data_IF_448821013265
#
_entry.id   IF_448821013265
#
_cell.length_a   1.000
_cell.length_b   1.000
_cell.length_c   1.000
_cell.angle_alpha   90.00
_cell.angle_beta   90.00
_cell.angle_gamma   90.00
#
_symmetry.space_group_name_H-M   'P 1'
#
loop_
_entity.id
_entity.type
_entity.pdbx_description
1 polymer ?
#
# COMPACT_ATOMS: atom_id res chain seq x y z
N UNK A 1 -4.90 29.74 0.17
CA UNK A 1 -4.79 28.57 1.13
C UNK A 1 -5.23 27.51 0.50
N UNK A 2 -6.27 27.39 0.32
CA UNK A 2 -6.65 26.14 -0.80
C UNK A 2 -5.87 25.88 -1.48
N UNK A 3 -5.42 26.33 -2.63
CA UNK A 3 -4.68 26.50 -4.01
C UNK A 3 -2.78 26.56 -3.39
N UNK A 4 -2.51 26.68 -2.11
CA UNK A 4 -1.13 26.72 -1.66
C UNK A 4 -1.05 24.88 -1.11
N UNK A 5 -2.04 24.30 -0.63
CA UNK A 5 -2.32 22.89 -0.10
C UNK A 5 -3.08 21.94 -0.46
N UNK A 6 -3.41 22.02 -2.04
CA UNK A 6 -3.92 20.83 -2.82
C UNK A 6 -5.44 21.02 -2.45
N UNK A 7 -6.40 21.77 -1.65
CA UNK A 7 -7.67 21.77 -1.26
C UNK A 7 -8.71 22.87 -2.61
N UNK A 8 -8.29 23.10 -3.67
CA UNK A 8 -9.73 23.53 -4.46
C UNK A 8 -10.47 22.85 -5.28
N UNK A 9 -11.42 22.44 -4.17
CA UNK A 9 -12.59 21.97 -4.83
C UNK A 9 -13.83 22.16 -3.86
N UNK A 10 -14.31 23.34 -4.11
CA UNK A 10 -15.69 23.68 -3.77
C UNK A 10 -16.90 24.53 -4.32
N UNK A 11 -16.63 24.96 -5.34
CA UNK A 11 -17.50 26.50 -5.82
C UNK A 11 -18.54 26.24 -6.25
N UNK A 12 -19.18 24.66 -6.44
CA UNK A 12 -20.19 24.37 -7.20
C UNK A 12 -20.88 23.99 -6.13
N UNK A 13 -21.22 24.10 -4.77
CA UNK A 13 -22.41 23.50 -3.93
C UNK A 13 -23.85 23.85 -3.71
N UNK A 14 -23.71 25.92 -4.23
CA UNK A 14 -25.01 26.12 -3.87
C UNK A 14 -26.46 25.63 -4.52
N UNK A 15 -25.82 25.03 -5.59
CA UNK A 15 -26.88 24.08 -6.66
C UNK A 15 -27.60 22.42 -6.22
N UNK A 16 -27.05 21.88 -5.06
CA UNK A 16 -27.47 21.28 -4.87
C UNK A 16 -28.29 20.93 -3.16
N UNK A 17 -28.43 21.99 -2.47
CA UNK A 17 -28.85 22.78 -1.11
C UNK A 17 -30.32 22.46 -1.11
N UNK A 18 -30.93 22.81 -2.87
CA UNK A 18 -32.66 22.64 -3.21
C UNK A 18 -32.95 21.57 -3.13
N UNK A 19 -32.35 20.27 -3.72
CA UNK A 19 -32.77 18.83 -3.74
C UNK A 19 -33.22 17.81 -2.49
N UNK A 20 -32.40 18.41 -1.39
CA UNK A 20 -32.38 17.64 -0.05
C UNK A 20 -34.10 17.58 0.50
N UNK A 21 -34.91 18.65 0.60
CA UNK A 21 -36.37 19.01 1.27
C UNK A 21 -37.08 18.05 1.32
N UNK A 22 -36.99 16.67 0.99
CA UNK A 22 -38.32 15.92 1.14
C UNK A 22 -38.51 14.29 1.50
N UNK A 23 -37.02 13.76 2.29
CA UNK A 23 -36.80 12.78 2.76
C UNK A 23 -36.66 12.61 4.28
N UNK A 24 -38.32 12.46 4.58
CA UNK A 24 -38.79 12.76 6.12
C UNK A 24 -39.85 11.19 6.40
N UNK A 25 -39.93 10.62 4.76
CA UNK A 25 -41.52 9.73 5.31
C UNK A 25 -41.75 8.41 4.43
N UNK A 26 -40.03 7.55 4.41
CA UNK A 26 -40.05 6.18 4.02
C UNK A 26 -38.67 5.37 4.42
N UNK A 27 -39.46 5.03 5.60
CA UNK A 27 -38.68 3.69 6.35
C UNK A 27 -39.77 2.41 6.35
N UNK A 28 -40.13 1.94 4.96
CA UNK A 28 -40.57 0.42 4.90
C UNK A 28 -39.81 0.20 3.47
N UNK A 29 -38.81 -0.72 3.87
CA UNK A 29 -37.73 -1.33 2.92
C UNK A 29 -38.42 -2.32 2.10
N UNK A 30 -38.88 -2.29 1.02
CA UNK A 30 -39.25 -3.88 0.08
C UNK A 30 -37.88 -3.65 -0.72
N UNK A 31 -37.43 -4.98 -0.93
CA UNK A 31 -36.19 -5.86 -1.34
C UNK A 31 -36.16 -4.93 -3.18
N UNK A 32 -36.86 -4.39 -3.62
CA UNK A 32 -37.06 -4.41 -5.00
C UNK A 32 -36.34 -2.98 -5.44
N UNK A 33 -36.33 -2.00 -4.73
CA UNK A 33 -35.79 -0.93 -5.26
C UNK A 33 -34.64 -0.02 -5.02
N UNK A 34 -33.94 -1.08 -5.40
CA UNK A 34 -31.93 -0.84 -6.00
C UNK A 34 -32.36 -0.06 -7.12
N UNK A 35 -33.40 0.38 -7.63
CA UNK A 35 -33.42 1.10 -9.09
C UNK A 35 -33.53 2.46 -9.40
N UNK A 36 -34.24 2.98 -7.98
CA UNK A 36 -33.88 4.47 -8.19
C UNK A 36 -32.62 4.80 -8.40
N UNK A 37 -32.05 4.73 -9.18
CA UNK A 37 -30.64 5.45 -9.51
C UNK A 37 -30.66 6.61 -8.97
N UNK A 38 -30.04 7.11 -8.42
CA UNK A 38 -29.76 8.89 -8.81
C UNK A 38 -28.63 9.14 -10.05
N UNK A 39 -29.11 10.34 -10.89
CA UNK A 39 -28.83 10.58 -12.24
C UNK A 39 -27.18 9.73 -12.75
N UNK A 40 -26.84 8.72 -12.40
CA UNK A 40 -25.38 8.68 -13.06
C UNK A 40 -24.89 10.09 -13.69
N UNK A 41 -23.66 10.48 -13.37
CA UNK A 41 -23.07 12.07 -14.02
C UNK A 41 -22.54 10.98 -15.27
N UNK A 42 -23.09 11.97 -16.10
CA UNK A 42 -23.91 11.46 -17.92
C UNK A 42 -22.19 11.34 -18.26
N UNK A 43 -21.40 9.86 -18.50
CA UNK A 43 -20.60 9.86 -19.50
C UNK A 43 -21.08 9.85 -21.07
N UNK A 44 -20.32 10.68 -21.90
CA UNK A 44 -19.98 10.87 -23.12
C UNK A 44 -18.83 10.25 -23.77
N UNK A 45 -18.73 9.43 -24.18
CA UNK A 45 -17.48 8.96 -24.56
C UNK A 45 -16.71 9.59 -25.65
N UNK A 46 -17.91 10.10 -26.73
CA UNK A 46 -17.37 11.03 -28.05
C UNK A 46 -16.79 12.55 -27.31
N UNK A 47 -17.97 13.06 -26.49
CA UNK A 47 -17.49 14.48 -25.65
C UNK A 47 -16.03 14.12 -24.85
N UNK A 48 -15.89 13.00 -24.06
CA UNK A 48 -14.63 12.82 -23.98
C UNK A 48 -13.49 12.76 -24.27
N UNK A 49 -13.42 11.85 -25.82
CA UNK A 49 -12.80 12.42 -26.89
C UNK A 49 -12.46 13.50 -27.33
N UNK A 50 -13.35 14.15 -27.51
CA UNK A 50 -13.22 15.69 -27.87
C UNK A 50 -12.31 16.57 -26.98
N UNK A 51 -12.75 16.48 -25.80
CA UNK A 51 -12.21 17.27 -24.52
C UNK A 51 -10.77 16.80 -24.23
N UNK A 52 -10.12 15.78 -24.73
CA UNK A 52 -8.71 15.36 -24.21
C UNK A 52 -7.93 15.09 -25.79
N UNK A 53 -8.98 16.13 -26.98
CA UNK A 53 -8.41 16.54 -28.31
C UNK A 53 -7.54 15.20 -29.09
N UNK A 54 -8.06 14.28 -29.07
CA UNK A 54 -8.28 12.90 -29.09
C UNK A 54 -9.02 12.37 -30.64
N UNK A 55 -8.31 13.28 -31.72
CA UNK A 55 -8.75 13.24 -33.06
C UNK A 55 -8.69 11.99 -33.82
N UNK A 56 -7.59 10.75 -33.63
CA UNK A 56 -8.12 9.74 -34.06
C UNK A 56 -8.63 8.79 -34.60
N UNK A 57 -9.65 7.97 -35.26
CA UNK A 57 -10.51 7.25 -35.27
C UNK A 57 -10.00 6.02 -34.69
N UNK A 58 -8.71 5.50 -35.05
CA UNK A 58 -7.80 4.57 -34.54
C UNK A 58 -7.59 4.33 -32.96
N UNK A 59 -7.40 5.56 -32.84
CA UNK A 59 -6.52 5.74 -31.01
C UNK A 59 -7.77 5.72 -30.39
N UNK A 60 -8.96 6.44 -30.91
CA UNK A 60 -10.66 6.19 -29.83
C UNK A 60 -10.88 4.75 -29.94
N UNK A 61 -10.79 3.70 -30.95
CA UNK A 61 -11.38 2.98 -31.30
C UNK A 61 -10.46 2.07 -30.02
N UNK A 62 -8.88 2.00 -30.32
CA UNK A 62 -8.13 1.15 -29.27
C UNK A 62 -8.23 2.05 -27.71
N UNK A 63 -8.41 2.77 -27.49
CA UNK A 63 -8.95 3.56 -26.17
C UNK A 63 -10.30 3.02 -25.70
N UNK A 64 -11.41 3.03 -26.43
CA UNK A 64 -12.74 2.38 -26.04
C UNK A 64 -12.84 0.90 -26.01
N UNK A 65 -11.73 0.45 -26.62
CA UNK A 65 -11.26 -1.56 -26.46
C UNK A 65 -10.58 -1.50 -25.41
N UNK A 66 -9.85 -0.50 -24.50
CA UNK A 66 -9.19 -0.41 -23.14
C UNK A 66 -9.96 -0.29 -22.22
N UNK A 67 -11.30 0.51 -22.43
CA UNK A 67 -12.48 1.30 -21.45
C UNK A 67 -13.20 -0.61 -21.73
N UNK A 68 -13.13 -0.93 -22.57
CA UNK A 68 -14.61 -2.18 -22.28
C UNK A 68 -13.73 -3.43 -21.46
N UNK A 69 -12.20 -3.34 -21.57
CA UNK A 69 -11.66 -4.25 -20.80
C UNK A 69 -11.49 -3.63 -19.14
N UNK A 70 -11.11 -3.03 -19.05
CA UNK A 70 -11.42 -2.18 -17.72
C UNK A 70 -12.87 -2.36 -17.36
N UNK A 71 -13.87 -2.43 -17.67
CA UNK A 71 -14.82 -2.57 -17.40
C UNK A 71 -15.28 -4.24 -17.22
N UNK A 72 -14.25 -5.34 -17.96
CA UNK A 72 -14.53 -6.80 -17.73
C UNK A 72 -13.94 -6.91 -16.30
N UNK A 73 -12.58 -6.00 -16.09
CA UNK A 73 -11.65 -6.24 -14.99
C UNK A 73 -12.65 -6.07 -13.69
N UNK A 74 -13.14 -5.12 -14.06
CA UNK A 74 -14.40 -4.03 -12.57
C UNK A 74 -15.09 -5.46 -12.49
N UNK A 75 -16.05 -5.53 -13.06
CA UNK A 75 -16.90 -6.90 -13.12
C UNK A 75 -16.70 -8.16 -12.83
N UNK A 76 -15.29 -8.69 -13.02
CA UNK A 76 -14.52 -10.03 -12.38
C UNK A 76 -14.05 -9.74 -10.50
N UNK A 77 -13.39 -8.45 -10.62
CA UNK A 77 -13.08 -7.62 -9.11
C UNK A 77 -14.64 -7.67 -8.12
N UNK A 78 -15.77 -7.51 -8.79
CA UNK A 78 -16.84 -6.93 -8.13
C UNK A 78 -17.66 -8.27 -7.82
N UNK A 79 -17.58 -9.24 -8.61
CA UNK A 79 -18.16 -10.45 -8.95
C UNK A 79 -17.68 -11.67 -8.49
N UNK A 80 -16.58 -11.61 -9.52
CA UNK A 80 -15.53 -13.12 -9.07
C UNK A 80 -15.80 -13.95 -10.72
N UNK A 81 -16.44 -13.21 -11.39
CA UNK A 81 -16.68 -13.38 -12.94
C UNK A 81 -16.91 -12.10 -14.01
N UNK A 82 -17.16 -12.82 -15.17
CA UNK A 82 -17.38 -11.68 -16.00
C UNK A 82 -18.66 -11.70 -16.17
N UNK A 83 -19.80 -10.78 -15.62
CA UNK A 83 -21.74 -10.70 -15.33
C UNK A 83 -21.73 -10.52 -16.61
N UNK A 84 -21.34 -9.50 -17.51
CA UNK A 84 -21.75 -8.88 -18.76
C UNK A 84 -21.51 -9.73 -19.93
N UNK A 85 -20.13 -10.92 -19.63
CA UNK A 85 -19.31 -11.30 -20.67
C UNK A 85 -17.82 -10.69 -21.38
N UNK A 86 -17.76 -10.99 -22.24
CA UNK A 86 -16.56 -10.24 -23.02
C UNK A 86 -16.89 -8.93 -23.57
N UNK A 87 -16.05 -8.00 -23.16
CA UNK A 87 -16.17 -7.00 -23.99
C UNK A 87 -17.42 -5.88 -23.77
N UNK A 88 -17.84 -5.57 -22.76
CA UNK A 88 -19.10 -5.05 -22.35
C UNK A 88 -18.90 -3.68 -23.11
N UNK A 89 -18.97 -2.96 -24.66
CA UNK A 89 -18.42 -1.89 -24.75
C UNK A 89 -19.53 -0.68 -24.69
N UNK A 90 -20.96 -1.50 -24.96
CA UNK A 90 -22.31 -0.63 -24.79
C UNK A 90 -22.41 -0.14 -23.28
N UNK A 91 -21.74 -0.73 -22.22
CA UNK A 91 -21.79 0.19 -20.65
C UNK A 91 -21.10 1.01 -20.42
N UNK A 92 -20.04 1.54 -21.66
CA UNK A 92 -18.81 2.59 -21.59
C UNK A 92 -19.70 3.97 -21.00
N UNK A 93 -20.69 4.33 -21.74
CA UNK A 93 -21.24 5.32 -21.51
C UNK A 93 -22.25 5.59 -20.28
N UNK A 94 -22.73 4.41 -19.36
CA UNK A 94 -23.46 4.31 -18.23
C UNK A 94 -22.85 4.05 -17.50
N UNK A 95 -21.26 3.95 -17.18
CA UNK A 95 -20.91 3.50 -16.09
C UNK A 95 -19.38 4.31 -15.82
N UNK A 96 -18.90 4.80 -16.76
CA UNK A 96 -17.44 5.61 -17.14
C UNK A 96 -17.98 6.61 -16.24
N UNK A 97 -19.09 6.94 -16.17
CA UNK A 97 -19.09 8.53 -15.65
C UNK A 97 -18.40 8.56 -13.75
N UNK A 98 -18.96 7.48 -13.14
CA UNK A 98 -18.69 6.83 -12.43
C UNK A 98 -16.63 6.81 -11.50
N UNK A 99 -16.07 7.53 -10.76
CA UNK A 99 -14.98 7.96 -10.97
C UNK A 99 -13.84 6.44 -10.69
N UNK A 100 -14.25 5.83 -9.85
CA UNK A 100 -13.82 4.68 -9.55
C UNK A 100 -14.08 3.39 -10.52
N UNK A 101 -14.92 3.11 -11.52
CA UNK A 101 -15.02 2.39 -12.34
C UNK A 101 -13.94 3.06 -13.50
N UNK A 102 -13.96 4.49 -13.69
CA UNK A 102 -13.08 4.69 -15.21
C UNK A 102 -12.06 4.23 -14.60
N UNK A 103 -11.57 4.44 -13.21
CA UNK A 103 -10.34 3.99 -13.37
C UNK A 103 -9.50 2.72 -13.59
N UNK A 104 -10.49 1.67 -13.44
CA UNK A 104 -10.00 0.13 -13.90
C UNK A 104 -9.98 0.68 -15.64
N UNK A 105 -10.55 0.89 -16.52
CA UNK A 105 -10.40 1.92 -17.89
C UNK A 105 -8.93 2.72 -18.26
N UNK A 106 -8.85 3.51 -17.55
CA UNK A 106 -7.90 4.34 -17.34
C UNK A 106 -6.26 3.13 -17.46
N UNK A 107 -6.29 2.41 -16.58
CA UNK A 107 -5.48 1.90 -16.28
C UNK A 107 -4.94 0.71 -17.38
N UNK A 108 -5.52 -0.22 -18.11
CA UNK A 108 -5.74 -0.50 -19.43
C UNK A 108 -5.40 0.35 -20.48
N UNK A 109 -5.97 1.48 -20.50
CA UNK A 109 -5.32 2.62 -21.31
C UNK A 109 -3.92 2.89 -21.38
N UNK A 110 -3.43 3.28 -20.26
CA UNK A 110 -1.75 3.63 -19.48
C UNK A 110 -1.38 2.44 -20.07
N UNK A 111 -1.73 0.78 -19.78
CA UNK A 111 -1.11 -0.45 -19.63
C UNK A 111 -0.70 -0.44 -21.83
N UNK A 112 -1.73 -0.01 -22.37
CA UNK A 112 -1.45 -0.09 -24.04
C UNK A 112 -0.30 0.45 -24.18
N UNK A 113 0.52 -0.76 -24.78
CA UNK A 113 1.78 -1.02 -25.44
C UNK A 113 1.85 0.16 -26.96
N UNK A 114 0.82 -0.30 -27.58
CA UNK A 114 0.81 0.44 -29.04
C UNK A 114 -1.12 1.03 -29.11
N UNK A 115 -0.75 2.14 -30.18
CA UNK A 115 -2.11 2.77 -30.77
C UNK A 115 -2.98 3.79 -29.69
N UNK A 116 -2.17 3.85 -28.72
CA UNK A 116 -2.41 4.87 -28.14
C UNK A 116 -1.41 6.13 -27.48
N UNK A 117 -1.25 7.51 -28.23
CA UNK A 117 -0.09 8.24 -28.21
C UNK A 117 0.26 8.68 -26.46
N UNK A 118 1.53 8.97 -26.63
CA UNK A 118 2.08 9.72 -25.11
C UNK A 118 0.82 11.01 -24.44
N UNK A 119 0.70 11.62 -25.54
CA UNK A 119 0.29 13.32 -25.34
C UNK A 119 -1.88 12.53 -24.76
N UNK A 120 -2.24 11.33 -25.59
CA UNK A 120 -3.38 11.30 -24.96
C UNK A 120 -3.55 10.39 -23.53
N UNK A 121 -2.29 9.30 -23.03
CA UNK A 121 -2.12 8.88 -22.24
C UNK A 121 -1.90 10.09 -21.16
N UNK A 122 -1.24 10.85 -21.16
CA UNK A 122 -1.00 12.05 -20.02
C UNK A 122 -2.55 12.80 -19.85
N UNK A 123 -3.52 13.59 -21.08
CA UNK A 123 -4.40 14.01 -21.14
C UNK A 123 -5.55 12.78 -19.93
N UNK A 124 -5.24 11.67 -20.24
CA UNK A 124 -6.41 10.83 -19.60
C UNK A 124 -5.34 10.81 -18.55
N UNK A 125 -4.53 10.93 -17.98
CA UNK A 125 -4.26 10.66 -16.12
C UNK A 125 -4.52 12.08 -15.54
N UNK A 126 -4.84 13.61 -16.90
CA UNK A 126 -5.02 14.67 -16.13
C UNK A 126 -6.40 14.75 -15.92
N UNK A 127 -7.47 14.37 -16.46
CA UNK A 127 -8.56 14.32 -16.96
C UNK A 127 -8.98 13.11 -15.64
N UNK A 128 -8.18 11.78 -15.04
CA UNK A 128 -8.41 11.39 -13.60
C UNK A 128 -8.18 11.93 -12.79
N UNK A 129 -7.08 12.70 -12.67
CA UNK A 129 -6.64 13.13 -11.37
C UNK A 129 -7.78 14.62 -11.17
N UNK A 130 -8.40 15.43 -12.03
CA UNK A 130 -9.83 16.19 -12.04
C UNK A 130 -11.09 15.71 -11.38
N UNK A 131 -10.96 14.33 -12.32
CA UNK A 131 -12.84 13.78 -11.40
C UNK A 131 -12.52 13.06 -9.81
N UNK A 132 -10.97 13.20 -9.26
CA UNK A 132 -11.29 12.21 -7.76
C UNK A 132 -12.18 13.85 -7.05
N UNK A 133 -13.30 12.88 -6.24
CA UNK A 133 -14.22 13.87 -5.51
C UNK A 133 -14.20 12.31 -4.00
N UNK A 134 -13.21 12.69 -3.09
CA UNK A 134 -13.03 12.21 -2.32
C UNK A 134 -14.26 11.93 -0.82
N UNK A 135 -14.94 12.90 -1.32
CA UNK A 135 -16.23 12.87 -0.22
C UNK A 135 -17.63 12.03 -1.39
N UNK A 136 -17.37 11.69 -2.47
CA UNK A 136 -18.46 10.86 -3.20
C UNK A 136 -18.19 9.10 -3.26
N UNK A 137 -19.45 8.50 -2.80
CA UNK A 137 -19.11 7.06 -3.20
C UNK A 137 -18.02 6.36 -4.46
N UNK A 138 -17.44 6.09 -4.67
CA UNK A 138 -17.48 5.62 -5.56
C UNK A 138 -16.17 7.19 -6.54
N UNK A 139 -16.15 8.18 -5.50
CA UNK A 139 -15.40 9.49 -6.15
C UNK A 139 -13.98 9.47 -6.42
N UNK A 140 -12.91 8.27 -5.77
CA UNK A 140 -11.80 8.09 -6.19
C UNK A 140 -11.40 7.16 -7.26
N UNK A 141 -10.92 7.17 -7.91
CA UNK A 141 -10.18 6.35 -9.11
C UNK A 141 -9.77 5.28 -8.60
N UNK A 142 -10.24 4.07 -9.28
CA UNK A 142 -9.38 2.56 -9.17
C UNK A 142 -7.97 3.06 -9.62
N UNK A 143 -6.74 2.48 -9.59
CA UNK A 143 -5.47 2.23 -9.71
C UNK A 143 -4.36 3.47 -9.76
N UNK A 144 -4.98 4.57 -9.30
CA UNK A 144 -4.22 5.68 -8.91
C UNK A 144 -2.89 5.32 -8.72
N UNK A 145 -2.12 4.50 -8.45
CA UNK A 145 -0.96 3.83 -8.05
C UNK A 145 -0.42 3.85 -9.25
N UNK A 146 -1.07 3.06 -10.40
CA UNK A 146 -0.56 3.04 -11.44
C UNK A 146 -0.25 3.99 -12.73
N UNK A 147 -1.23 5.07 -12.10
CA UNK A 147 -1.50 6.99 -12.66
C UNK A 147 -0.34 7.20 -12.36
N UNK A 148 0.55 7.31 -11.13
CA UNK A 148 1.92 7.54 -10.00
C UNK A 148 2.57 7.02 -11.01
N UNK A 149 2.58 5.61 -10.82
CA UNK A 149 3.70 4.93 -11.46
C UNK A 149 4.30 5.26 -13.30
N UNK A 150 3.10 5.44 -13.89
CA UNK A 150 3.28 6.11 -15.37
C UNK A 150 3.80 7.55 -15.52
N UNK A 151 2.94 8.21 -14.56
CA UNK A 151 3.81 9.62 -14.37
C UNK A 151 5.01 9.56 -14.37
N UNK A 152 5.10 9.17 -12.77
CA UNK A 152 7.08 8.55 -12.75
C UNK A 152 8.13 8.35 -14.20
N UNK A 153 7.83 7.42 -14.73
CA UNK A 153 8.12 6.87 -15.71
C UNK A 153 8.00 8.14 -16.74
N UNK A 154 7.55 8.40 -16.76
CA UNK A 154 7.41 9.94 -18.74
C UNK A 154 7.93 10.84 -17.58
N UNK A 155 8.57 11.09 -15.99
CA UNK A 155 8.90 12.38 -15.90
C UNK A 155 8.74 13.54 -15.71
N UNK A 156 6.87 13.32 -15.69
CA UNK A 156 5.70 14.12 -15.15
C UNK A 156 4.71 14.55 -14.09
N UNK A 157 5.74 13.39 -13.13
CA UNK A 157 5.25 13.22 -11.76
C UNK A 157 6.34 14.28 -11.23
N UNK A 158 5.31 15.27 -10.28
CA UNK A 158 5.72 16.27 -9.66
C UNK A 158 5.60 15.85 -8.33
N UNK A 159 6.33 16.25 -7.04
CA UNK A 159 6.45 15.81 -5.62
C UNK A 159 4.74 16.20 -4.89
N UNK A 160 4.23 17.45 -5.49
CA UNK A 160 2.89 17.97 -4.80
C UNK A 160 1.58 16.65 -5.42
N UNK A 161 2.03 16.56 -6.37
CA UNK A 161 0.98 15.39 -7.59
C UNK A 161 1.05 14.04 -6.79
N UNK A 162 2.91 13.44 -6.69
CA UNK A 162 2.93 12.30 -5.73
C UNK A 162 2.08 12.18 -4.73
N UNK A 163 2.30 13.38 -3.46
CA UNK A 163 1.66 13.59 -2.42
C UNK A 163 0.11 13.38 -2.37
N UNK A 164 -0.91 14.27 -3.28
CA UNK A 164 -1.96 13.99 -3.68
C UNK A 164 -2.28 12.52 -4.09
N UNK A 165 -1.98 11.87 -5.25
CA UNK A 165 -2.20 11.42 -5.49
C UNK A 165 -2.13 9.42 -3.97
N UNK A 166 -0.86 9.95 -3.46
CA UNK A 166 -1.11 8.99 -2.21
C UNK A 166 -1.84 9.35 -0.86
N UNK A 167 -2.29 10.66 -0.86
CA UNK A 167 -3.51 10.80 0.07
C UNK A 167 -4.62 10.05 -0.69
N UNK A 168 -5.14 10.14 -1.87
CA UNK A 168 -6.89 10.29 -2.49
C UNK A 168 -6.26 8.40 -2.48
N UNK A 169 -5.29 7.84 -2.91
CA UNK A 169 -5.35 6.33 -2.95
C UNK A 169 -5.25 5.97 -1.99
N UNK A 170 -4.88 6.00 -0.81
CA UNK A 170 -4.93 5.67 0.65
C UNK A 170 -6.56 5.75 1.21
N UNK A 171 -7.34 6.41 0.72
CA UNK A 171 -8.94 6.43 1.16
C UNK A 171 -9.30 4.97 0.73
N UNK A 172 -8.71 4.46 -0.65
CA UNK A 172 -9.37 3.14 -1.00
C UNK A 172 -8.75 1.55 -0.49
N UNK A 173 -9.55 0.81 -0.30
CA UNK A 173 -9.20 0.05 0.85
C UNK A 173 -8.23 -0.88 0.14
N UNK A 174 -8.35 -1.38 -1.08
CA UNK A 174 -7.24 -2.22 -2.26
C UNK A 174 -6.49 -1.33 -3.24
N UNK A 175 -5.95 -0.67 -3.10
CA UNK A 175 -5.58 0.61 -4.08
C UNK A 175 -4.26 0.35 -4.31
N UNK A 176 -3.56 -0.52 -4.25
CA UNK A 176 -2.28 -1.62 -4.09
C UNK A 176 -2.82 -2.15 -5.84
N UNK A 177 -4.01 -2.79 -6.01
CA UNK A 177 -4.11 -3.17 -6.59
C UNK A 177 -4.49 -2.17 -7.77
N UNK A 178 -4.25 -2.88 -8.74
CA UNK A 178 -3.60 -3.69 -9.45
C UNK A 178 -1.77 -3.59 -10.33
N UNK A 179 -1.30 -3.03 -8.98
CA UNK A 179 -0.17 -2.46 -9.57
C UNK A 179 1.09 -3.87 -10.10
N UNK A 180 1.83 -3.86 -10.78
CA UNK A 180 2.47 -4.79 -11.38
C UNK A 180 3.92 -4.32 -11.53
N UNK A 181 4.91 -4.94 -11.27
CA UNK A 181 6.42 -4.92 -10.53
C UNK A 181 6.98 -3.79 -11.33
N UNK A 182 6.67 -4.18 -12.64
CA UNK A 182 7.44 -3.04 -14.09
C UNK A 182 6.88 -1.82 -13.73
N UNK A 183 5.92 -1.49 -12.97
CA UNK A 183 5.17 -0.13 -13.08
C UNK A 183 6.04 0.27 -11.29
N UNK A 184 5.92 -0.99 -10.54
CA UNK A 184 6.33 -0.35 -9.44
C UNK A 184 7.52 0.04 -9.30
N UNK A 185 8.96 -0.05 -9.97
CA UNK A 185 9.75 0.18 -10.18
C UNK A 185 10.04 1.46 -10.85
N UNK A 186 9.95 2.11 -11.41
CA UNK A 186 9.59 3.55 -11.83
C UNK A 186 9.24 4.36 -10.81
N UNK A 187 8.27 4.13 -10.07
CA UNK A 187 7.37 4.94 -9.20
C UNK A 187 8.60 4.94 -8.20
N UNK A 188 9.06 3.99 -7.58
CA UNK A 188 10.09 3.76 -6.00
C UNK A 188 11.36 4.40 -6.85
N UNK A 189 12.04 4.46 -7.99
CA UNK A 189 13.12 5.12 -8.61
C UNK A 189 12.98 6.53 -8.22
N UNK A 190 12.16 6.67 -8.89
CA UNK A 190 11.44 8.31 -8.87
C UNK A 190 11.61 9.30 -7.19
N UNK A 191 11.04 8.21 -6.38
CA UNK A 191 10.75 8.57 -5.07
C UNK A 191 12.25 8.40 -4.71
N UNK A 192 12.80 7.72 -4.52
CA UNK A 192 14.34 7.75 -3.96
C UNK A 192 15.06 8.95 -4.69
N UNK A 193 15.44 9.06 -5.82
CA UNK A 193 15.74 10.05 -6.97
C UNK A 193 15.09 11.27 -6.35
N UNK A 194 14.05 11.54 -6.42
CA UNK A 194 13.31 12.96 -6.21
C UNK A 194 13.74 13.87 -4.96
N UNK A 195 14.56 14.64 -5.53
CA UNK A 195 15.40 15.98 -4.85
C UNK A 195 14.26 16.84 -3.74
N UNK A 196 12.89 17.06 -4.43
CA UNK A 196 11.56 17.89 -3.52
C UNK A 196 11.37 17.48 -2.76
N UNK A 197 11.22 16.11 -2.37
CA UNK A 197 10.98 15.41 -0.95
C UNK A 197 12.07 15.04 0.48
N UNK A 198 11.69 15.56 0.90
CA UNK A 198 12.64 15.08 2.33
C UNK A 198 12.77 13.99 2.81
N UNK A 199 14.24 13.51 2.85
CA UNK A 199 14.81 12.10 3.16
C UNK A 199 13.37 11.25 4.22
N UNK A 200 13.13 11.78 4.98
CA UNK A 200 12.56 11.34 6.01
C UNK A 200 10.66 11.45 5.68
N UNK A 201 10.49 11.84 4.73
CA UNK A 201 9.18 11.89 4.10
C UNK A 201 8.88 10.72 2.71
N UNK A 202 10.25 11.20 1.78
CA UNK A 202 10.66 9.13 1.45
C UNK A 202 10.25 8.29 2.15
N UNK A 203 11.47 8.08 3.47
CA UNK A 203 11.43 6.93 4.12
C UNK A 203 10.08 6.34 4.82
N UNK A 204 9.35 7.65 4.78
CA UNK A 204 7.81 6.93 5.45
C UNK A 204 7.07 6.92 4.21
N UNK A 205 7.37 6.90 3.31
CA UNK A 205 6.24 6.21 1.71
C UNK A 205 6.96 5.00 1.63
N UNK A 206 8.33 4.68 1.99
CA UNK A 206 8.74 3.51 1.16
C UNK A 206 8.31 2.78 2.50
N UNK A 207 8.35 3.23 3.66
CA UNK A 207 7.60 2.44 4.88
C UNK A 207 6.01 1.86 4.57
N UNK A 208 5.40 3.52 4.51
CA UNK A 208 3.87 2.81 4.15
C UNK A 208 3.87 1.84 3.00
N UNK A 209 3.97 2.19 2.15
CA UNK A 209 3.86 1.42 0.62
C UNK A 209 4.61 -0.14 1.14
N UNK A 210 5.63 -0.30 1.95
CA UNK A 210 6.06 -1.72 2.56
C UNK A 210 5.01 -2.36 3.04
N UNK A 211 4.32 -1.57 4.27
CA UNK A 211 3.41 -2.08 4.88
C UNK A 211 2.21 -3.06 4.24
N UNK A 212 1.73 -2.08 2.99
CA UNK A 212 0.30 -2.26 2.48
C UNK A 212 0.41 -3.60 1.13
N UNK A 213 1.60 -3.80 1.52
CA UNK A 213 2.27 -5.24 0.34
C UNK A 213 1.86 -6.45 1.20
N UNK A 214 0.81 -6.83 2.35
CA UNK A 214 0.98 -8.18 3.11
C UNK A 214 0.33 -8.91 2.51
N UNK A 215 -0.59 -9.00 1.81
CA UNK A 215 -1.42 -10.11 0.99
C UNK A 215 -0.59 -10.48 -0.45
N UNK A 216 0.29 -9.57 -0.97
CA UNK A 216 0.97 -9.81 -2.25
C UNK A 216 2.85 -9.66 -1.96
N UNK A 217 2.84 -11.01 -1.18
CA UNK A 217 4.45 -11.20 -0.94
C UNK A 217 5.64 -11.64 -1.57
N UNK A 218 5.44 -12.27 -2.77
CA UNK A 218 5.96 -12.01 -3.38
C UNK A 218 6.47 -10.81 -4.79
N UNK A 219 5.24 -10.34 -4.56
CA UNK A 219 5.39 -8.62 -5.38
C UNK A 219 5.91 -8.00 -3.94
N UNK A 220 5.57 -7.93 -3.22
CA UNK A 220 6.58 -6.77 -1.72
C UNK A 220 7.89 -7.33 -1.97
N UNK A 221 8.30 -8.55 -1.73
CA UNK A 221 9.29 -8.99 -1.67
C UNK A 221 10.41 -8.43 -2.71
N UNK A 222 9.88 -8.90 -3.56
CA UNK A 222 10.76 -8.24 -5.34
C UNK A 222 10.98 -6.79 -5.15
N UNK A 223 9.77 -5.91 -4.70
CA UNK A 223 9.89 -4.41 -4.84
C UNK A 223 10.97 -4.17 -3.53
N UNK A 224 11.02 -4.81 -2.51
CA UNK A 224 12.01 -4.17 -1.12
C UNK A 224 13.35 -4.44 -1.10
N UNK A 225 13.43 -5.74 -2.10
CA UNK A 225 14.89 -5.94 -2.48
C UNK A 225 15.06 -5.24 -3.38
N UNK A 226 14.52 -4.53 -4.55
CA UNK A 226 14.60 -3.72 -5.28
C UNK A 226 15.04 -2.38 -4.63
N UNK A 227 14.42 -1.70 -3.35
CA UNK A 227 15.04 -0.70 -2.77
C UNK A 227 16.21 -0.71 -1.91
N UNK A 228 15.97 -1.41 -1.43
CA UNK A 228 17.29 -2.31 -0.33
C UNK A 228 18.93 -2.42 -1.36
N UNK A 229 18.70 -2.50 -2.82
CA UNK A 229 19.83 -2.72 -3.77
C UNK A 229 20.04 -1.53 -4.45
N UNK A 230 19.17 -0.61 -4.19
CA UNK A 230 19.15 0.85 -4.78
C UNK A 230 20.18 1.09 -4.76
N UNK A 231 21.28 1.97 -5.34
CA UNK A 231 22.38 2.67 -5.84
C UNK A 231 22.04 3.99 -4.70
N UNK A 232 21.30 4.38 -5.18
CA UNK A 232 21.20 5.78 -4.96
C UNK A 232 20.20 5.97 -3.55
N UNK A 233 19.82 4.84 -3.26
CA UNK A 233 19.27 4.98 -1.50
C UNK A 233 20.26 4.86 -0.67
N UNK A 234 21.05 5.76 0.51
CA UNK A 234 21.63 5.99 1.05
C UNK A 234 21.61 5.15 2.26
N UNK A 235 22.99 4.65 2.49
CA UNK A 235 23.32 3.21 3.48
C UNK A 235 22.79 3.39 5.01
N UNK A 236 22.25 4.53 5.24
CA UNK A 236 22.31 5.01 6.69
C UNK A 236 20.28 5.02 6.59
N UNK A 237 19.81 5.31 5.46
CA UNK A 237 18.64 5.50 5.18
C UNK A 237 17.84 4.01 4.57
N UNK A 238 18.74 3.17 4.55
CA UNK A 238 18.09 1.70 4.27
C UNK A 238 17.80 1.28 5.68
N UNK A 239 18.99 1.72 6.19
CA UNK A 239 19.22 0.96 8.03
C UNK A 239 18.09 1.74 8.85
N UNK A 240 18.02 2.36 8.80
CA UNK A 240 16.43 3.33 9.38
C UNK A 240 15.59 2.76 8.90
N UNK A 241 15.20 2.37 7.06
CA UNK A 241 13.82 1.71 7.22
C UNK A 241 13.73 0.66 7.38
N UNK A 242 14.89 -0.09 7.76
CA UNK A 242 15.01 -1.80 7.74
C UNK A 242 14.03 -1.66 9.74
N UNK A 243 15.00 -0.62 10.10
CA UNK A 243 14.88 -0.84 11.86
C UNK A 243 13.39 -0.17 11.92
N UNK A 244 12.87 0.77 11.29
CA UNK A 244 11.22 0.69 10.98
C UNK A 244 10.10 -0.53 11.08
N UNK A 245 10.67 -1.47 10.11
CA UNK A 245 9.71 -2.44 9.92
C UNK A 245 10.16 -3.30 11.51
N UNK A 246 11.34 -3.22 12.49
CA UNK A 246 11.56 -4.27 13.59
C UNK A 246 10.96 -3.37 14.76
N UNK A 247 10.78 -1.93 14.71
CA UNK A 247 10.19 -1.27 15.61
C UNK A 247 9.22 -1.17 15.79
N UNK A 248 7.89 -1.38 15.05
CA UNK A 248 6.73 -1.95 15.04
C UNK A 248 5.93 -0.40 15.23
N UNK A 249 6.17 0.68 14.12
CA UNK A 249 5.88 1.82 13.80
C UNK A 249 6.45 3.02 14.91
N UNK A 250 7.21 3.17 15.95
CA UNK A 250 7.60 4.24 16.81
C UNK A 250 7.87 5.03 16.51
N UNK A 251 9.14 5.05 15.24
CA UNK A 251 9.74 6.32 14.85
C UNK A 251 9.42 6.73 13.55
N UNK A 252 9.87 5.77 12.72
CA UNK A 252 9.30 5.79 11.26
C UNK A 252 7.69 6.12 10.93
N UNK A 253 7.06 5.59 11.74
CA UNK A 253 5.59 5.56 12.01
C UNK A 253 4.75 7.16 11.91
N UNK A 254 6.16 8.17 11.80
CA UNK A 254 4.94 9.82 12.11
C UNK A 254 4.73 9.62 10.40
N UNK A 255 3.85 9.84 10.31
CA UNK A 255 3.02 10.86 9.06
C UNK A 255 3.98 12.29 8.48
N UNK A 256 4.11 12.59 7.68
CA UNK A 256 4.59 13.90 7.05
C UNK A 256 3.22 14.83 7.35
N UNK A 257 3.59 15.96 8.01
CA UNK A 257 2.54 17.13 8.38
C UNK A 257 1.28 17.24 7.47
N UNK A 258 1.26 17.34 6.04
CA UNK A 258 0.84 17.16 5.22
C UNK A 258 -0.44 15.86 5.45
N UNK A 259 0.20 15.20 5.49
CA UNK A 259 -0.59 14.04 5.62
C UNK A 259 -1.58 13.30 7.07
N UNK A 260 -0.51 14.40 8.17
CA UNK A 260 -1.29 14.11 9.17
C UNK A 260 -2.63 15.43 9.73
N UNK A 261 -2.34 16.53 8.32
CA UNK A 261 -3.14 17.13 8.35
C UNK A 261 -4.79 16.75 7.87
N UNK A 262 -4.46 15.91 6.78
CA UNK A 262 -5.73 15.52 5.84
C UNK A 262 -6.15 14.73 7.12
N UNK A 263 -5.83 13.84 7.69
CA UNK A 263 -6.12 12.36 8.76
C UNK A 263 -6.45 13.51 9.61
N UNK A 264 -6.29 14.84 10.11
CA UNK A 264 -6.69 15.69 11.50
C UNK A 264 -7.83 16.46 10.80
N UNK A 265 -8.45 16.53 9.32
CA UNK A 265 -9.79 17.24 8.91
C UNK A 265 -10.64 15.81 8.87
N UNK A 266 -10.56 14.92 8.21
CA UNK A 266 -11.07 13.88 8.27
C UNK A 266 -11.73 12.93 9.85
N UNK A 267 -10.87 13.42 10.76
CA UNK A 267 -11.24 12.63 12.29
C UNK A 267 -11.39 14.08 13.32
N UNK A 268 -11.81 15.21 12.74
CA UNK A 268 -11.81 16.45 13.64
C UNK A 268 -11.00 16.81 14.67
N UNK A 269 -9.88 16.35 14.62
CA UNK A 269 -8.83 16.64 15.49
C UNK A 269 -8.14 17.66 14.99
N UNK A 270 -8.59 18.67 15.59
CA UNK A 270 -8.38 20.18 15.84
C UNK A 270 -6.62 20.45 16.59
N UNK A 271 -6.13 19.79 16.76
CA UNK A 271 -5.01 19.96 17.89
C UNK A 271 -3.66 19.53 16.43
N UNK A 272 -3.88 18.20 16.17
CA UNK A 272 -3.30 17.31 15.03
C UNK A 272 -3.30 17.77 14.01
N UNK A 273 -4.26 18.75 13.43
CA UNK A 273 -4.43 19.94 12.55
C UNK A 273 -3.68 20.96 12.82
N UNK A 274 -3.85 21.42 13.82
CA UNK A 274 -3.00 22.63 14.27
C UNK A 274 -1.09 22.09 14.69
N UNK A 275 -0.86 21.01 15.00
CA UNK A 275 0.62 20.98 14.91
C UNK A 275 1.33 20.93 13.62
N UNK A 276 0.21 19.90 12.88
CA UNK A 276 0.76 19.87 11.60
C UNK A 276 1.01 21.18 10.49
N UNK A 277 0.20 22.02 10.70
CA UNK A 277 0.02 23.22 10.17
C UNK A 277 1.12 23.91 10.76
N UNK A 278 1.74 24.15 11.75
CA UNK A 278 2.97 24.77 12.40
C UNK A 278 4.00 24.40 11.85
N UNK A 279 3.92 23.00 11.90
CA UNK A 279 5.00 22.33 11.09
C UNK A 279 5.47 22.73 9.27
N UNK A 280 4.59 22.92 9.27
CA UNK A 280 4.25 22.93 7.93
C UNK A 280 4.52 24.70 7.40
N UNK A 281 4.63 25.62 8.82
CA UNK A 281 4.61 26.95 8.56
C UNK A 281 3.83 27.86 8.29
N UNK A 282 2.76 27.70 8.80
CA UNK A 282 1.71 28.04 8.54
C UNK A 282 1.45 29.32 9.74
N UNK A 283 0.90 30.57 9.19
CA UNK A 283 0.71 31.56 10.33
C UNK A 283 -0.74 31.46 11.01
N UNK A 284 -0.46 31.86 12.16
CA UNK A 284 -1.59 31.75 13.07
C UNK A 284 -3.01 32.59 12.32
N UNK A 285 -3.14 32.73 11.79
CA UNK A 285 -4.35 33.07 11.05
C UNK A 285 -4.97 32.19 9.70
N UNK A 286 -4.41 31.62 9.54
CA UNK A 286 -4.52 30.18 8.75
C UNK A 286 -4.28 28.97 9.40
N UNK A 287 -3.87 28.78 10.29
CA UNK A 287 -4.01 27.87 11.65
C UNK A 287 -5.42 27.77 12.00
N UNK A 288 -6.01 29.36 12.23
CA UNK A 288 -7.68 29.72 12.86
C UNK A 288 -8.87 29.27 11.99
N UNK A 289 -8.19 30.17 10.54
CA UNK A 289 -9.22 29.53 9.66
C UNK A 289 -9.48 27.88 9.33
N UNK A 290 -8.25 27.07 9.09
CA UNK A 290 -8.45 25.47 9.12
C UNK A 290 -8.99 24.91 10.17
N UNK A 291 -8.65 25.27 11.43
CA UNK A 291 -9.42 24.64 12.38
C UNK A 291 -11.10 24.97 12.55
N UNK A 292 -11.29 26.22 11.96
CA UNK A 292 -12.84 27.20 11.80
C UNK A 292 -13.77 25.98 10.71
N UNK A 293 -12.73 25.65 9.69
CA UNK A 293 -13.54 24.44 8.68
C UNK A 293 -13.57 23.43 9.16
N UNK A 294 -12.51 22.73 9.88
CA UNK A 294 -12.62 21.15 10.52
C UNK A 294 -13.21 21.27 11.34
N UNK A 295 -13.55 21.88 12.18
CA UNK A 295 -14.84 22.02 13.18
C UNK A 295 -16.22 22.57 12.32
N UNK A 296 -16.21 23.24 11.12
CA UNK A 296 -18.13 23.28 10.99
C UNK A 296 -18.19 21.90 9.76
N UNK A 297 -17.09 21.24 9.14
CA UNK A 297 -16.77 20.12 8.70
C UNK A 297 -17.33 18.72 9.48
N UNK A 298 -16.87 18.57 10.81
CA UNK A 298 -16.94 18.07 11.74
C UNK A 298 -18.32 17.65 12.73
N UNK A 299 -19.22 19.04 12.76
CA UNK A 299 -20.37 19.51 12.86
C UNK A 299 -21.51 19.22 11.90
N UNK A 300 -21.33 18.86 10.77
CA UNK A 300 -22.66 19.10 9.58
C UNK A 300 -23.17 17.56 9.31
N UNK A 301 -22.32 16.45 9.85
CA UNK A 301 -22.64 15.15 9.79
C UNK A 301 -22.70 14.03 10.83
N UNK A 302 -22.36 14.26 12.26
CA UNK A 302 -21.36 13.50 12.87
C UNK A 302 -22.36 11.87 13.20
N UNK A 303 -24.04 11.57 12.26
CA UNK A 303 -24.64 10.69 12.66
C UNK A 303 -24.76 9.85 11.71
N UNK A 304 -24.29 10.90 10.45
CA UNK A 304 -24.51 10.15 9.16
C UNK A 304 -23.28 9.42 8.45
N UNK A 305 -21.99 9.99 9.07
CA UNK A 305 -20.48 9.03 9.17
C UNK A 305 -20.46 8.38 10.55
N UNK A 306 -21.08 8.16 11.14
CA UNK A 306 -21.11 7.04 12.27
C UNK A 306 -21.72 5.91 11.75
N UNK A 307 -22.85 5.75 10.91
CA UNK A 307 -23.69 4.74 10.38
C UNK A 307 -23.48 4.40 8.78
N UNK A 308 -22.78 5.42 8.25
CA UNK A 308 -22.29 5.29 6.97
C UNK A 308 -20.83 4.18 6.82
N UNK A 309 -20.94 3.34 6.11
CA UNK A 309 -19.89 2.34 5.22
C UNK A 309 -18.75 3.22 4.71
N UNK A 310 -18.48 4.64 5.43
CA UNK A 310 -17.94 4.93 4.70
C UNK A 310 -16.30 4.80 5.05
N UNK A 311 -15.55 4.01 3.95
CA UNK A 311 -14.25 3.54 3.94
C UNK A 311 -13.20 4.54 5.31
N UNK A 312 -13.72 5.56 4.81
CA UNK A 312 -12.93 6.51 6.05
C UNK A 312 -12.95 6.61 7.60
N UNK A 313 -14.24 5.57 7.99
CA UNK A 313 -14.09 4.81 9.28
C UNK A 313 -13.67 4.17 9.46
N UNK A 314 -12.73 2.74 8.94
CA UNK A 314 -11.88 2.05 8.65
C UNK A 314 -10.38 2.87 9.20
N UNK A 315 -10.32 4.18 8.90
CA UNK A 315 -9.41 4.59 8.89
C UNK A 315 -9.02 4.89 10.07
N UNK A 316 -8.04 3.68 10.87
CA UNK A 316 -6.91 3.97 12.59
C UNK A 316 -6.13 5.10 12.17
N UNK A 317 -6.20 6.59 12.69
CA UNK A 317 -5.47 7.23 12.09
C UNK A 317 -3.75 7.08 13.22
N UNK A 318 -3.87 6.25 14.11
CA UNK A 318 -2.50 5.40 14.19
C UNK A 318 -1.80 4.50 13.67
N UNK A 319 -2.49 3.93 12.62
CA UNK A 319 -1.67 2.77 11.75
C UNK A 319 -1.74 1.83 12.59
N UNK A 320 -2.35 1.47 13.86
CA UNK A 320 -2.69 0.47 14.83
C UNK A 320 -2.98 -0.43 14.38
N UNK A 321 -3.81 -1.04 13.25
CA UNK A 321 -3.96 -2.64 12.68
C UNK A 321 -2.40 -3.07 11.44
N UNK A 322 -1.87 -2.06 10.76
CA UNK A 322 -0.84 -2.86 10.24
C UNK A 322 0.32 -3.08 10.74
N UNK A 323 0.00 -4.85 11.36
CA UNK A 323 1.00 -5.25 11.84
C UNK A 323 2.03 -5.32 10.30
N UNK A 324 3.41 -5.28 11.10
CA UNK A 324 4.95 -5.40 10.00
C UNK A 324 4.39 -6.56 9.24
N UNK A 325 4.32 -7.02 8.58
CA UNK A 325 4.29 -8.42 7.48
C UNK A 325 6.07 -9.69 8.01
N UNK A 326 5.80 -10.11 8.22
CA UNK A 326 6.60 -11.75 9.07
C UNK A 326 7.63 -11.49 8.08
N UNK A 327 7.20 -11.85 6.50
CA UNK A 327 8.39 -11.61 5.81
C UNK A 327 8.88 -10.11 5.86
N UNK A 328 8.66 -8.90 5.95
CA UNK A 328 9.47 -7.94 5.80
C UNK A 328 10.56 -7.65 7.11
N UNK A 329 9.91 -8.24 8.48
CA UNK A 329 10.68 -8.97 9.33
C UNK A 329 11.58 -9.31 9.28
N UNK A 330 11.53 -10.75 8.58
CA UNK A 330 12.62 -11.78 8.48
C UNK A 330 13.95 -10.69 7.46
N UNK A 331 13.54 -10.17 6.25
CA UNK A 331 14.29 -9.70 5.39
C UNK A 331 15.06 -8.74 6.63
N UNK A 332 14.19 -8.01 7.45
CA UNK A 332 15.18 -6.79 8.21
C UNK A 332 16.03 -7.30 8.79
N UNK A 333 16.38 -7.98 9.08
CA UNK A 333 17.50 -8.80 10.40
C UNK A 333 18.95 -9.29 9.73
N UNK A 334 18.29 -9.60 8.34
CA UNK A 334 19.59 -10.22 7.66
C UNK A 334 20.33 -8.80 6.74
N UNK A 335 19.67 -7.65 6.70
CA UNK A 335 19.56 -6.67 5.82
C UNK A 335 20.32 -5.40 6.78
N UNK A 336 20.33 -5.89 8.12
CA UNK A 336 21.10 -5.02 9.25
C UNK A 336 22.67 -5.28 9.16
N UNK A 337 22.55 -6.96 9.25
CA UNK A 337 24.14 -7.71 8.81
C UNK A 337 24.71 -7.13 7.20
N UNK A 338 24.16 -7.21 6.29
CA UNK A 338 24.32 -6.46 4.92
C UNK A 338 24.48 -4.76 5.18
N UNK A 339 23.62 -4.34 5.94
CA UNK A 339 24.36 -2.86 6.21
C UNK A 339 25.39 -2.66 7.24
N UNK A 340 26.53 -3.41 7.25
CA UNK A 340 27.65 -3.41 8.57
C UNK A 340 27.47 -3.77 9.74
N UNK A 341 26.50 -3.56 10.67
CA UNK A 341 25.98 -3.80 11.64
C UNK A 341 26.89 -5.61 11.65
N UNK A 342 27.31 -6.22 13.32
CA UNK A 342 27.99 -6.94 13.52
C UNK A 342 26.78 -8.04 13.56
N UNK A 343 27.56 -9.77 13.06
CA UNK A 343 26.47 -10.46 12.55
C UNK A 343 26.40 -11.19 14.05
N UNK A 344 27.26 -11.61 14.62
CA UNK A 344 26.94 -12.36 15.86
C UNK A 344 26.09 -11.40 16.73
N UNK A 345 26.70 -10.20 17.31
CA UNK A 345 25.68 -9.37 17.90
C UNK A 345 24.24 -9.05 17.53
N UNK A 346 23.96 -8.99 16.35
CA UNK A 346 22.49 -8.62 15.78
C UNK A 346 22.05 -10.24 16.21
N UNK A 347 23.07 -11.22 15.45
CA UNK A 347 21.94 -12.34 15.98
C UNK A 347 21.46 -12.77 17.77
N UNK A 348 22.80 -12.49 18.57
CA UNK A 348 22.29 -12.52 19.61
C UNK A 348 21.19 -11.59 20.07
N UNK A 349 20.94 -10.11 19.42
CA UNK A 349 20.27 -9.23 19.78
C UNK A 349 18.95 -9.80 20.00
N UNK A 350 18.23 -10.56 18.70
CA UNK A 350 17.08 -10.86 18.00
C UNK A 350 16.76 -11.84 18.30
N UNK A 351 17.50 -12.93 19.03
CA UNK A 351 17.06 -14.06 18.82
C UNK A 351 16.26 -14.35 20.05
N UNK A 352 14.76 -14.81 19.99
CA UNK A 352 13.81 -14.22 20.88
C UNK A 352 13.37 -15.38 21.13
N UNK A 353 13.28 -15.76 22.39
CA UNK A 353 12.13 -16.84 22.84
C UNK A 353 10.55 -16.78 23.62
N UNK A 354 10.60 -15.42 22.87
CA UNK A 354 9.05 -15.11 23.56
C UNK A 354 7.96 -15.87 22.63
N UNK A 355 6.65 -15.66 22.84
CA UNK A 355 5.69 -16.47 21.75
C UNK A 355 4.75 -15.01 21.11
N UNK A 356 5.65 -13.87 21.17
CA UNK A 356 4.97 -12.42 20.61
C UNK A 356 4.94 -13.11 19.02
N UNK A 357 3.74 -11.70 18.43
CA UNK A 357 3.52 -11.79 17.49
C UNK A 357 4.80 -11.64 16.54
N UNK A 358 4.80 -12.51 15.66
CA UNK A 358 6.29 -12.53 14.36
C UNK A 358 7.72 -12.79 15.38
N UNK A 359 7.83 -13.39 16.53
CA UNK A 359 9.45 -14.03 16.80
C UNK A 359 9.52 -15.06 16.08
N UNK A 360 8.77 -15.80 15.50
CA UNK A 360 8.80 -16.83 14.32
C UNK A 360 9.80 -15.95 13.31
N UNK A 361 9.51 -15.11 12.37
CA UNK A 361 10.07 -14.39 11.45
C UNK A 361 11.62 -13.71 11.86
N UNK A 362 11.60 -13.41 12.75
CA UNK A 362 12.92 -12.78 13.64
C UNK A 362 13.40 -13.46 13.86
N UNK A 363 12.86 -14.76 14.37
CA UNK A 363 13.99 -16.04 14.28
C UNK A 363 14.51 -16.60 13.26
N UNK A 364 13.46 -16.56 12.20
CA UNK A 364 13.85 -17.28 11.14
C UNK A 364 15.02 -15.95 9.99
N UNK A 365 15.30 -14.51 10.70
CA UNK A 365 16.23 -13.65 9.89
C UNK A 365 17.09 -14.35 10.63
N UNK A 366 17.15 -14.52 12.21
CA UNK A 366 18.56 -14.47 12.86
C UNK A 366 19.20 -15.97 12.30
N UNK A 367 18.40 -17.53 11.65
CA UNK A 367 19.03 -18.35 11.06
C UNK A 367 19.15 -18.12 9.42
N UNK A 368 18.61 -16.61 8.78
CA UNK A 368 19.66 -16.85 7.94
C UNK A 368 20.58 -15.80 7.79
N UNK A 369 21.20 -14.97 8.75
CA UNK A 369 22.12 -14.71 9.37
C UNK A 369 23.52 -15.61 9.58
N UNK A 370 22.82 -16.22 10.58
CA UNK A 370 23.98 -17.67 10.29
C UNK A 370 24.37 -18.74 9.40
N UNK A 371 23.24 -18.39 8.30
CA UNK A 371 23.58 -18.99 7.16
C UNK A 371 24.32 -18.45 6.39
N UNK A 372 24.41 -16.95 6.08
CA UNK A 372 25.11 -16.42 5.08
C UNK A 372 26.41 -15.52 5.63
N UNK A 373 26.59 -15.68 7.01
CA UNK A 373 27.75 -15.13 7.68
C UNK A 373 28.42 -15.72 8.75
N UNK A 374 28.15 -16.99 9.06
CA UNK A 374 28.86 -18.28 9.52
C UNK A 374 30.17 -17.94 9.50
N UNK A 375 31.17 -17.57 8.48
CA UNK A 375 32.57 -17.42 8.94
C UNK A 375 33.17 -16.19 9.40
N UNK A 376 31.96 -15.20 9.64
CA UNK A 376 32.35 -13.85 10.66
C UNK A 376 31.58 -14.17 12.10
N UNK A 377 31.20 -15.47 12.19
CA UNK A 377 30.97 -15.74 13.56
C UNK A 377 31.96 -16.84 14.25
N UNK A 378 32.63 -16.69 15.42
CA UNK A 378 33.01 -17.56 16.08
C UNK A 378 32.60 -19.21 15.86
N UNK A 379 33.54 -20.28 15.67
CA UNK A 379 32.44 -21.80 15.41
C UNK A 379 31.69 -21.94 16.48
N UNK A 380 32.49 -22.09 17.47
CA UNK A 380 31.47 -22.25 19.07
C UNK A 380 30.38 -21.46 19.41
N UNK A 381 30.25 -19.91 18.31
CA UNK A 381 28.93 -19.07 19.15
C UNK A 381 27.77 -19.89 18.26
N UNK A 382 28.64 -20.08 17.10
CA UNK A 382 27.70 -20.21 15.78
C UNK A 382 26.64 -21.67 16.53
N UNK A 383 27.36 -22.56 16.75
CA UNK A 383 26.57 -23.85 17.28
C UNK A 383 26.04 -23.63 18.73
N UNK A 384 26.33 -22.58 19.13
CA UNK A 384 25.46 -22.21 20.43
C UNK A 384 24.32 -21.18 19.79
N UNK A 385 24.04 -21.03 19.33
CA UNK A 385 23.19 -19.82 18.48
C UNK A 385 22.07 -21.00 17.95
N UNK A 386 22.44 -21.87 17.28
CA UNK A 386 21.71 -23.16 16.71
C UNK A 386 21.07 -23.46 18.10
N UNK A 387 21.34 -24.47 18.86
CA UNK A 387 21.45 -25.00 20.20
C UNK A 387 20.32 -23.98 20.85
N UNK A 388 20.47 -22.75 20.86
CA UNK A 388 19.54 -22.05 21.44
C UNK A 388 18.49 -21.77 20.64
N UNK A 389 18.50 -21.55 19.29
CA UNK A 389 17.61 -21.61 18.59
C UNK A 389 16.54 -22.76 18.28
N UNK A 390 16.78 -24.23 18.95
CA UNK A 390 16.39 -25.21 18.90
C UNK A 390 15.85 -25.37 19.88
N UNK A 391 16.09 -24.77 21.28
CA UNK A 391 15.46 -24.50 22.31
C UNK A 391 14.21 -23.89 22.24
N UNK A 392 13.98 -22.74 21.57
CA UNK A 392 12.56 -21.79 21.35
C UNK A 392 11.80 -22.62 21.31
N UNK A 393 10.21 -22.45 21.94
CA UNK A 393 9.26 -23.11 22.16
C UNK A 393 8.18 -23.30 20.08
N UNK A 394 8.55 -22.58 19.77
CA UNK A 394 7.99 -22.61 18.30
C UNK A 394 8.31 -23.57 17.60
N UNK A 395 7.57 -24.38 16.90
CA UNK A 395 7.56 -25.41 15.94
C UNK A 395 8.23 -25.14 14.51
N UNK A 396 7.87 -24.34 13.99
CA UNK A 396 8.34 -23.67 12.75
C UNK A 396 9.55 -23.60 12.84
N UNK A 397 10.23 -22.38 13.86
CA UNK A 397 11.71 -22.47 14.44
C UNK A 397 12.65 -23.07 14.96
N UNK A 398 12.00 -24.14 15.26
CA UNK A 398 12.86 -25.03 15.77
C UNK A 398 13.34 -26.13 14.42
N UNK A 399 12.32 -26.38 13.53
CA UNK A 399 12.44 -26.89 12.01
C UNK A 399 13.61 -26.12 11.41
N UNK A 400 13.40 -24.81 11.88
CA UNK A 400 14.77 -24.05 10.87
C UNK A 400 16.07 -24.53 11.18
N UNK A 401 16.01 -24.11 12.44
CA UNK A 401 17.53 -24.05 13.34
C UNK A 401 17.69 -25.84 13.21
N UNK A 402 16.80 -26.74 13.40
CA UNK A 402 17.58 -28.33 13.11
C UNK A 402 17.91 -27.93 11.47
N UNK A 403 17.51 -27.93 10.46
CA UNK A 403 17.21 -27.54 9.18
C UNK A 403 19.24 -26.93 8.93
N UNK A 404 18.87 -25.98 10.02
CA UNK A 404 20.21 -25.47 9.32
C UNK A 404 21.86 -25.85 10.13
N UNK A 405 21.31 -26.77 11.30
CA UNK A 405 22.40 -27.41 11.96
C UNK A 405 23.17 -28.52 11.06
N UNK A 406 22.14 -28.82 10.00
CA UNK A 406 22.77 -30.32 8.84
C UNK A 406 24.19 -29.93 8.15
N UNK A 407 23.63 -28.68 7.93
CA UNK A 407 24.52 -27.72 6.71
C UNK A 407 26.33 -28.02 7.44
N UNK A 408 26.05 -27.32 8.79
CA UNK A 408 27.36 -27.24 9.73
C UNK A 408 27.44 -28.52 10.69
N UNK A 409 27.24 -29.14 11.30
CA UNK A 409 27.64 -30.62 11.94
C UNK A 409 26.77 -32.00 11.32
N UNK A 410 25.96 -32.02 9.86
CA UNK A 410 25.96 -32.89 9.76
C UNK A 410 24.46 -33.42 10.96
N UNK A 411 24.63 -34.95 10.54
CA UNK A 411 22.90 -35.43 11.07
C UNK A 411 22.94 -35.28 12.68
N UNK A 412 23.87 -34.87 13.95
CA UNK A 412 24.41 -34.86 14.88
C UNK A 412 22.95 -34.23 16.01
N UNK A 413 22.67 -32.93 15.55
CA UNK A 413 21.53 -32.16 16.44
C UNK A 413 20.10 -32.25 15.45
N UNK A 414 20.37 -32.63 14.48
CA UNK A 414 18.81 -33.56 13.94
C UNK A 414 18.71 -34.41 14.86
N UNK A 415 19.06 -35.71 14.69
CA UNK A 415 19.43 -36.66 15.93
C UNK A 415 18.45 -36.54 17.26
N UNK A 416 18.55 -34.94 17.71
CA UNK A 416 18.30 -34.47 19.08
C UNK A 416 16.42 -34.49 19.18
N UNK A 417 16.05 -34.48 17.39
CA UNK A 417 14.82 -34.29 17.29
C UNK A 417 14.11 -35.59 18.05
N UNK A 418 14.18 -36.96 18.33
CA UNK A 418 14.16 -38.21 18.32
C UNK A 418 13.50 -37.83 19.77
N UNK A 419 14.31 -36.74 20.58
CA UNK A 419 13.93 -36.46 22.03
C UNK A 419 13.09 -35.31 22.11
N UNK A 420 12.57 -34.87 21.00
CA UNK A 420 11.91 -33.64 21.19
C UNK A 420 10.10 -33.22 21.62
N UNK A 421 9.86 -32.98 23.05
CA UNK A 421 8.70 -32.32 23.38
C UNK A 421 7.18 -32.40 22.18
N UNK A 422 7.71 -32.30 21.24
CA UNK A 422 6.42 -32.00 19.99
C UNK A 422 6.39 -33.23 18.93
N UNK A 423 5.74 -33.85 19.20
CA UNK A 423 5.06 -34.90 18.38
C UNK A 423 5.51 -34.46 16.56
N UNK A 424 5.07 -33.56 16.21
CA UNK A 424 5.29 -32.59 14.87
C UNK A 424 6.83 -32.52 14.42
N UNK A 425 7.98 -32.21 15.42
CA UNK A 425 9.18 -32.41 14.95
C UNK A 425 9.84 -33.62 14.92
N UNK A 426 9.42 -34.75 15.76
CA UNK A 426 10.08 -36.10 15.80
C UNK A 426 9.68 -36.68 14.95
N UNK A 427 8.23 -36.61 13.78
CA UNK A 427 8.21 -36.98 12.89
C UNK A 427 8.60 -36.71 11.99
N UNK A 428 8.70 -34.96 12.19
CA UNK A 428 9.45 -34.88 10.92
C UNK A 428 11.23 -34.89 10.96
N UNK A 429 11.44 -34.82 11.73
CA UNK A 429 12.93 -35.41 12.00
C UNK A 429 13.01 -36.73 11.90
N UNK A 430 11.77 -37.56 11.61
CA UNK A 430 12.56 -39.08 11.45
C UNK A 430 12.59 -39.06 9.60
N UNK A 431 12.06 -38.01 9.03
CA UNK A 431 11.86 -38.44 7.61
C UNK A 431 12.81 -37.47 6.62
N UNK A 432 13.11 -36.17 7.49
CA UNK A 432 14.44 -35.80 7.38
C UNK A 432 16.02 -36.38 6.97
N UNK A 433 15.78 -37.44 8.10
CA UNK A 433 17.10 -38.44 8.43
C UNK A 433 17.10 -39.55 7.85
N UNK A 434 15.86 -39.87 7.51
CA UNK A 434 15.59 -40.79 6.51
C UNK A 434 15.96 -40.18 4.99
N UNK A 435 15.57 -39.03 4.87
CA UNK A 435 16.15 -38.96 3.15
C UNK A 435 17.57 -38.92 3.15
N UNK A 436 18.21 -38.36 4.36
CA UNK A 436 19.33 -37.92 4.25
C UNK A 436 20.46 -39.27 4.14
N UNK A 437 20.07 -40.02 4.60
CA UNK A 437 20.45 -41.18 4.65
C UNK A 437 20.21 -42.40 3.33
N UNK A 438 19.23 -42.22 2.53
CA UNK A 438 18.86 -42.67 1.15
C UNK A 438 19.28 -41.68 -0.30
N UNK A 439 20.04 -40.51 0.17
CA UNK A 439 21.03 -39.87 -0.45
C UNK A 439 22.42 -40.05 -0.37
#
# INVERSE_FOLDING_TARGET
>A
IYGRYGLEYQSEMESLVLSMANIAEMLDFDDDDWDEEEPVRTFDLDQFFTALQIESDKEQARIRSCFATGLEVYYDYIYGYRKYGRKPEHLINQRMGEPYIFGFGMVEALRAKRGIKETSKLAICQYTLQTITPEDEFGVPHGLIVLASYLAETGYLSADMFRGIMQATNLLRDWIEPWLIEEAIPLSNWLIAQEGIPTQEKLFWLWHLSMQLHDQYHFGKKLVIHWLAHPDLPHAVKKELVQGWLDNVKQLGTPPAPWRLVMAQVTGDLAAAEQALKEMGASHQEIKQVKKIIEEEASEDLMGRLFSRDPLFNFNPAFGYLYVPDWLRRIAILELVKLGEDAWETAVLFLDSSREYGSEAINKGVADIIAEYADAIPPDEVRELIEKGIQIPQVPTRKTFYQLSTRFYGTELLEKTAADNAASIRNWGAKELKKLRDN
#
